data_IF_550444683315
#
_entry.id   IF_550444683315
#
_cell.length_a   1.000
_cell.length_b   1.000
_cell.length_c   1.000
_cell.angle_alpha   90.00
_cell.angle_beta   90.00
_cell.angle_gamma   90.00
#
_symmetry.space_group_name_H-M   'P 1'
#
loop_
_entity.id
_entity.type
_entity.pdbx_description
1 polymer ?
#
# COMPACT_ATOMS: atom_id res chain seq x y z
N UNK A 1 1.01 -30.09 -11.67
CA UNK A 1 0.87 -29.59 -10.45
C UNK A 1 2.17 -29.44 -9.79
N UNK A 2 3.10 -28.23 -9.45
CA UNK A 2 3.82 -27.91 -8.35
C UNK A 2 3.69 -28.91 -7.04
N UNK A 3 4.42 -29.43 -6.30
CA UNK A 3 4.51 -30.36 -5.26
C UNK A 3 4.56 -28.84 -3.81
N UNK A 4 3.67 -29.08 -3.44
CA UNK A 4 3.06 -27.69 -2.65
C UNK A 4 3.87 -28.04 -1.08
N UNK A 5 5.59 -27.63 -0.81
CA UNK A 5 5.86 -28.15 -0.09
C UNK A 5 5.58 -27.66 1.26
N UNK A 6 5.51 -28.33 2.13
CA UNK A 6 5.58 -27.92 3.65
C UNK A 6 6.58 -26.96 4.43
N UNK A 7 6.19 -25.95 4.60
CA UNK A 7 6.86 -25.13 5.11
C UNK A 7 6.69 -25.42 6.94
N UNK A 8 7.87 -25.62 7.88
CA UNK A 8 8.52 -25.50 9.04
C UNK A 8 7.28 -24.64 9.48
N UNK A 9 7.37 -24.77 10.79
CA UNK A 9 6.63 -23.34 11.70
C UNK A 9 7.92 -22.31 11.72
N UNK A 10 9.16 -22.81 11.84
CA UNK A 10 9.95 -22.15 12.03
C UNK A 10 10.17 -21.33 10.83
N UNK A 11 9.99 -21.69 9.83
CA UNK A 11 10.35 -20.80 8.48
C UNK A 11 9.10 -20.02 8.26
N UNK A 12 7.89 -20.42 8.45
CA UNK A 12 6.81 -19.44 8.57
C UNK A 12 6.99 -18.48 9.38
N UNK A 13 7.27 -18.21 11.17
CA UNK A 13 7.60 -17.27 11.47
C UNK A 13 8.72 -16.34 11.02
N UNK A 14 9.91 -16.76 10.15
CA UNK A 14 11.14 -15.92 9.99
C UNK A 14 10.33 -15.10 8.79
N UNK A 15 9.20 -15.92 7.86
CA UNK A 15 8.66 -15.30 6.41
C UNK A 15 7.93 -13.83 7.44
N UNK A 16 7.15 -14.58 7.98
CA UNK A 16 6.25 -13.30 8.51
C UNK A 16 6.87 -11.56 9.34
N UNK A 17 7.59 -12.49 9.89
CA UNK A 17 8.78 -11.18 10.97
C UNK A 17 9.29 -10.73 9.55
N UNK A 18 9.97 -11.32 8.81
CA UNK A 18 10.80 -10.19 7.21
C UNK A 18 9.60 -9.29 6.89
N UNK A 19 8.44 -10.38 6.30
CA UNK A 19 7.49 -9.47 5.69
C UNK A 19 7.11 -8.06 6.83
N UNK A 20 6.61 -8.00 8.20
CA UNK A 20 6.30 -7.35 9.00
C UNK A 20 7.84 -6.22 9.27
N UNK A 21 8.53 -6.88 9.16
CA UNK A 21 9.96 -5.79 8.84
C UNK A 21 10.26 -4.85 7.29
N UNK A 22 10.02 -4.85 6.64
CA UNK A 22 10.01 -5.02 5.03
C UNK A 22 8.62 -3.23 5.40
N UNK A 23 7.67 -4.03 5.89
CA UNK A 23 6.30 -3.03 6.36
C UNK A 23 7.00 -1.97 7.21
N UNK A 24 7.64 -2.50 8.16
CA UNK A 24 7.75 -1.30 9.25
C UNK A 24 8.83 -0.21 8.60
N UNK A 25 9.88 -0.86 8.21
CA UNK A 25 11.03 0.19 7.18
C UNK A 25 9.89 1.14 6.46
N UNK A 26 9.22 0.55 5.32
CA UNK A 26 8.84 1.65 4.48
C UNK A 26 8.03 2.88 5.27
N UNK A 27 7.04 2.47 6.89
CA UNK A 27 6.56 3.65 7.62
C UNK A 27 7.19 4.23 8.14
N UNK A 28 8.72 3.64 8.85
CA UNK A 28 9.77 4.34 9.43
C UNK A 28 10.26 5.80 8.52
N UNK A 29 10.69 5.16 7.01
CA UNK A 29 11.42 5.65 5.91
C UNK A 29 10.15 6.98 5.82
N UNK A 30 8.97 6.86 5.58
CA UNK A 30 8.04 7.69 5.32
C UNK A 30 7.75 8.59 6.71
N UNK A 31 7.50 8.39 8.17
CA UNK A 31 7.37 9.05 8.81
C UNK A 31 8.99 9.84 9.22
N UNK A 32 9.75 9.66 8.85
CA UNK A 32 10.97 10.76 8.83
C UNK A 32 11.95 11.48 7.74
N UNK A 33 10.90 11.15 6.17
CA UNK A 33 10.66 12.09 5.43
C UNK A 33 9.66 13.34 5.35
N UNK A 34 8.52 12.88 6.56
CA UNK A 34 7.24 13.84 6.28
C UNK A 34 8.03 14.41 7.09
N UNK A 35 7.00 16.32 5.86
CA UNK A 35 7.24 17.94 6.81
C UNK A 35 5.85 17.88 7.43
N UNK A 36 4.62 17.20 6.71
CA UNK A 36 3.28 17.83 7.28
C UNK A 36 2.93 17.04 8.93
N UNK A 37 2.44 18.06 9.49
CA UNK A 37 1.88 17.67 11.09
C UNK A 37 1.06 16.01 10.98
N UNK A 38 0.08 16.25 9.54
CA UNK A 38 -1.05 14.81 9.53
C UNK A 38 -0.08 13.96 9.64
N UNK A 39 1.56 13.90 9.37
CA UNK A 39 2.30 12.33 8.64
C UNK A 39 3.29 12.21 9.77
N UNK A 40 3.89 13.21 10.33
CA UNK A 40 4.83 13.09 11.63
C UNK A 40 4.27 13.44 12.91
N UNK A 41 3.23 13.78 13.11
CA UNK A 41 2.74 13.59 13.87
C UNK A 41 1.39 13.01 14.74
N UNK A 42 0.61 13.59 13.60
CA UNK A 42 -0.96 12.67 13.70
C UNK A 42 -0.74 10.89 13.46
N UNK A 43 0.49 10.53 12.68
CA UNK A 43 0.89 9.50 11.99
C UNK A 43 -0.64 9.13 11.36
N UNK A 44 -0.89 9.76 10.24
CA UNK A 44 -2.37 9.10 9.38
C UNK A 44 -1.73 9.11 8.05
N UNK A 45 -1.29 7.68 7.96
CA UNK A 45 -0.21 7.01 6.88
C UNK A 45 -0.38 5.19 6.96
N UNK A 46 -0.36 4.45 6.40
CA UNK A 46 0.15 3.29 6.54
C UNK A 46 0.79 2.82 5.28
N UNK A 47 1.34 2.38 5.58
CA UNK A 47 2.47 1.11 4.86
C UNK A 47 1.96 -0.72 4.51
N UNK A 48 1.54 -1.63 3.73
CA UNK A 48 1.11 -2.69 3.56
C UNK A 48 2.14 -3.31 2.02
N UNK A 49 1.95 -4.40 2.05
CA UNK A 49 2.48 -5.52 1.19
C UNK A 49 1.42 -6.66 0.91
N UNK A 50 1.10 -6.46 -0.44
CA UNK A 50 -0.18 -7.65 -0.93
C UNK A 50 0.66 -8.67 -1.68
N UNK A 51 -0.01 -9.89 -1.68
CA UNK A 51 0.30 -11.27 -2.44
C UNK A 51 0.44 -10.77 -3.90
N UNK A 52 0.91 -11.26 -5.13
CA UNK A 52 0.64 -11.56 -6.44
C UNK A 52 -1.26 -11.84 -6.45
N UNK A 53 -1.57 -12.33 -5.69
CA UNK A 53 -3.32 -11.83 -5.72
C UNK A 53 -3.93 -11.50 -5.36
N UNK A 54 -3.13 -9.97 -4.61
CA UNK A 54 -3.54 -9.15 -4.35
C UNK A 54 -4.53 -8.95 -2.99
N UNK A 55 -3.94 -10.05 -2.11
CA UNK A 55 -4.10 -10.34 -0.94
C UNK A 55 -3.33 -9.61 0.50
N UNK A 56 -3.86 -9.41 1.37
CA UNK A 56 -2.85 -8.21 2.51
C UNK A 56 -2.19 -9.54 2.98
N UNK A 57 -0.65 -9.32 3.00
CA UNK A 57 0.30 -10.39 3.52
C UNK A 57 0.93 -9.57 4.70
N UNK A 58 1.18 -8.47 4.73
CA UNK A 58 1.59 -7.79 5.92
C UNK A 58 1.17 -6.04 6.20
N UNK A 59 1.33 -5.55 6.96
CA UNK A 59 1.24 -4.27 6.84
C UNK A 59 2.23 -3.74 8.57
N UNK A 60 2.40 -2.71 9.10
CA UNK A 60 2.63 -2.19 9.44
C UNK A 60 1.45 -1.56 10.83
N UNK A 61 2.38 -0.60 11.84
CA UNK A 61 1.12 -0.01 12.72
C UNK A 61 0.59 0.78 12.02
N UNK A 62 -1.36 0.20 11.42
CA UNK A 62 -2.03 1.16 10.75
C UNK A 62 -3.35 1.52 11.21
N UNK A 63 -3.80 2.38 10.42
CA UNK A 63 -5.28 3.01 10.33
C UNK A 63 -6.03 2.02 9.71
N UNK A 64 -6.93 1.29 10.72
CA UNK A 64 -7.69 -0.05 9.86
C UNK A 64 -8.36 0.50 8.73
N UNK A 65 -9.25 1.81 8.41
CA UNK A 65 -9.42 1.92 7.38
C UNK A 65 -8.28 2.10 6.21
N UNK A 66 -7.13 2.35 6.25
CA UNK A 66 -6.14 2.33 5.24
C UNK A 66 -5.91 0.32 4.72
N UNK A 67 -6.31 -0.43 5.78
CA UNK A 67 -5.33 -1.95 5.30
C UNK A 67 -6.27 -2.81 5.47
N UNK A 68 -7.43 -2.52 6.30
CA UNK A 68 -8.66 -3.94 6.55
C UNK A 68 -9.43 -4.32 5.06
N UNK A 69 -9.97 -3.28 4.19
CA UNK A 69 -10.27 -2.88 2.59
C UNK A 69 -9.48 -1.97 1.62
N UNK A 70 -9.65 -1.91 0.55
CA UNK A 70 -8.91 -1.10 -0.40
C UNK A 70 -7.77 -1.17 -0.89
N UNK A 71 -6.69 -1.90 0.03
CA UNK A 71 -5.47 -2.04 -0.88
C UNK A 71 -5.49 -3.14 -1.69
N UNK A 72 -6.31 -4.05 -1.39
CA UNK A 72 -6.51 -5.54 -2.45
C UNK A 72 -7.07 -4.73 -4.02
N UNK A 73 -8.44 -3.91 -3.84
CA UNK A 73 -8.93 -3.62 -4.91
C UNK A 73 -8.38 -2.18 -5.53
N UNK A 74 -7.48 -1.44 -5.04
CA UNK A 74 -6.26 -0.67 -5.47
C UNK A 74 -5.19 -1.40 -6.38
N UNK A 75 -4.71 -2.54 -6.22
CA UNK A 75 -3.68 -3.34 -6.55
C UNK A 75 -4.50 -3.88 -7.95
N UNK A 76 -5.64 -4.67 -7.75
CA UNK A 76 -6.38 -5.30 -8.64
C UNK A 76 -6.64 -4.27 -10.00
N UNK A 77 -7.00 -3.25 -9.89
CA UNK A 77 -7.87 -2.23 -10.31
C UNK A 77 -6.52 -1.45 -11.30
N UNK A 78 -5.45 -1.20 -10.42
CA UNK A 78 -3.67 -1.16 -10.81
C UNK A 78 -3.58 -2.05 -12.26
N UNK A 79 -3.78 -3.26 -11.88
CA UNK A 79 -3.48 -4.51 -12.54
C UNK A 79 -4.08 -4.60 -14.28
N UNK A 80 -5.67 -4.45 -14.40
CA UNK A 80 -6.47 -3.90 -14.92
C UNK A 80 -6.01 -2.90 -15.85
N UNK A 81 -6.08 -1.80 -15.49
CA UNK A 81 -5.40 -0.47 -16.53
C UNK A 81 -4.24 -0.58 -16.83
N UNK A 82 -3.23 -1.06 -15.98
CA UNK A 82 -1.40 -1.66 -16.54
C UNK A 82 -1.46 -2.91 -16.32
N UNK A 83 -1.56 -3.87 -17.43
CA UNK A 83 -1.87 -5.33 -17.81
C UNK A 83 -0.43 -5.66 -18.19
N UNK A 84 1.32 -4.59 -18.16
CA UNK A 84 2.02 -4.91 -18.33
C UNK A 84 3.01 -4.00 -17.63
N UNK A 85 3.12 -4.29 -16.07
CA UNK A 85 3.89 -3.31 -15.67
C UNK A 85 5.41 -3.82 -15.30
N UNK A 86 6.28 -3.10 -15.46
CA UNK A 86 7.81 -3.41 -15.34
C UNK A 86 8.54 -3.06 -13.87
N UNK A 87 9.82 -3.50 -13.99
CA UNK A 87 10.69 -3.21 -12.94
C UNK A 87 10.50 -1.94 -12.44
N UNK A 88 10.48 -1.33 -11.33
CA UNK A 88 10.62 -0.22 -11.01
C UNK A 88 9.75 1.03 -11.33
N UNK A 89 8.55 0.43 -11.47
CA UNK A 89 7.48 1.43 -11.82
C UNK A 89 6.42 1.52 -10.66
N UNK A 90 6.17 2.98 -10.40
CA UNK A 90 5.41 3.24 -9.19
C UNK A 90 4.10 4.17 -9.84
N UNK A 91 3.00 3.57 -9.31
CA UNK A 91 1.97 4.40 -9.77
C UNK A 91 1.08 5.21 -8.70
N UNK A 92 0.55 6.64 -8.79
CA UNK A 92 -0.47 7.32 -7.99
C UNK A 92 -1.62 7.39 -7.94
N UNK A 93 -2.01 6.84 -7.08
CA UNK A 93 -3.36 6.24 -7.06
C UNK A 93 -3.98 6.91 -5.62
N UNK A 94 -5.35 8.37 -5.86
CA UNK A 94 -6.20 8.84 -4.73
C UNK A 94 -7.71 7.91 -5.42
N UNK A 95 -8.29 7.69 -6.22
CA UNK A 95 -9.88 7.28 -6.37
C UNK A 95 -10.17 6.69 -5.72
N UNK A 96 -11.30 7.37 -4.53
CA UNK A 96 -12.23 6.38 -3.97
C UNK A 96 -13.10 5.37 -4.66
N UNK A 97 -13.33 5.94 -5.85
CA UNK A 97 -14.11 4.53 -6.64
C UNK A 97 -13.80 3.26 -6.89
N UNK A 98 -12.15 3.01 -6.65
CA UNK A 98 -11.70 1.97 -6.85
C UNK A 98 -10.39 1.53 -5.33
N UNK A 99 -11.05 1.33 -4.24
CA UNK A 99 -10.74 1.30 -3.25
C UNK A 99 -9.82 1.83 -2.19
N UNK A 100 -9.88 3.49 -2.46
CA UNK A 100 -9.78 4.41 -1.50
C UNK A 100 -10.40 4.92 -0.44
N UNK A 101 -10.01 5.24 0.40
CA UNK A 101 -11.00 6.02 1.44
C UNK A 101 -11.85 6.73 1.09
N UNK A 102 -10.98 7.82 0.77
CA UNK A 102 -11.49 9.38 0.30
C UNK A 102 -10.22 10.28 -0.90
N UNK A 103 -10.56 11.14 -1.55
CA UNK A 103 -9.75 11.15 -2.46
C UNK A 103 -8.35 12.28 -1.65
N UNK A 104 -8.57 12.68 -0.53
CA UNK A 104 -7.19 13.03 0.09
C UNK A 104 -6.00 11.82 0.22
N UNK A 105 -6.54 10.87 0.69
CA UNK A 105 -5.91 9.50 0.62
C UNK A 105 -4.72 9.36 -0.70
N UNK A 106 -3.54 9.54 -0.55
CA UNK A 106 -2.55 9.63 -1.74
C UNK A 106 -1.95 8.00 -1.10
N UNK A 107 -2.27 7.22 -2.17
CA UNK A 107 -1.49 6.23 -2.28
C UNK A 107 -0.51 5.80 -3.56
N UNK A 108 0.67 5.96 -3.09
CA UNK A 108 2.44 5.28 -4.53
C UNK A 108 2.26 3.63 -4.12
N UNK A 109 1.49 3.05 -5.04
CA UNK A 109 1.56 1.59 -5.88
C UNK A 109 3.10 1.41 -6.44
N UNK A 110 3.40 0.05 -5.89
CA UNK A 110 4.60 -0.49 -7.14
C UNK A 110 4.83 -1.83 -6.73
N UNK A 111 4.63 -2.36 -8.16
CA UNK A 111 4.67 -3.89 -8.18
C UNK A 111 5.93 -4.67 -8.33
N UNK A 112 6.12 -5.49 -7.36
CA UNK A 112 7.28 -6.16 -7.29
C UNK A 112 7.58 -7.24 -7.98
N UNK A 113 8.47 -6.85 -8.75
CA UNK A 113 8.63 -8.19 -10.29
C UNK A 113 10.37 -8.96 -9.69
N UNK A 114 10.37 -10.09 -9.66
CA UNK A 114 11.49 -10.51 -9.75
C UNK A 114 12.38 -10.63 -10.63
N UNK A 115 13.28 -10.93 -10.66
CA UNK A 115 14.19 -11.13 -12.37
C UNK A 115 13.78 -11.46 -13.41
N UNK A 116 12.92 -12.44 -13.28
CA UNK A 116 11.95 -13.54 -14.67
C UNK A 116 11.15 -12.30 -14.77
N UNK A 117 10.83 -11.44 -14.28
CA UNK A 117 9.77 -9.96 -14.25
C UNK A 117 8.39 -10.78 -13.76
N UNK A 118 8.31 -11.81 -13.09
CA UNK A 118 7.09 -12.15 -12.26
C UNK A 118 6.64 -11.23 -11.37
N UNK A 119 5.32 -10.89 -11.67
CA UNK A 119 4.48 -10.25 -10.25
C UNK A 119 4.66 -11.26 -9.33
N UNK A 120 5.33 -10.50 -8.13
CA UNK A 120 5.33 -11.58 -6.76
C UNK A 120 4.92 -10.88 -5.35
N UNK A 121 4.89 -9.08 -5.64
CA UNK A 121 3.52 -8.84 -4.27
C UNK A 121 3.12 -7.28 -4.95
N UNK A 122 2.73 -6.69 -4.24
CA UNK A 122 2.60 -4.96 -4.54
C UNK A 122 2.48 -4.78 -3.38
N UNK A 123 3.91 -3.70 -2.97
CA UNK A 123 3.86 -2.31 -2.15
C UNK A 123 3.00 -1.89 -1.94
N UNK A 124 2.60 -1.13 -0.90
CA UNK A 124 1.80 -0.40 -0.97
C UNK A 124 2.19 1.25 0.14
N UNK A 125 2.37 2.55 -0.13
CA UNK A 125 2.47 3.50 1.00
C UNK A 125 1.21 4.50 1.21
N UNK A 126 0.20 4.57 1.61
CA UNK A 126 -1.15 5.54 1.78
C UNK A 126 -0.71 6.19 2.51
N UNK A 127 -1.28 7.80 2.28
CA UNK A 127 -0.63 8.96 2.89
C UNK A 127 -1.93 10.38 2.95
N UNK A 128 -2.40 10.39 4.13
CA UNK A 128 -3.31 11.51 3.57
C UNK A 128 -2.74 12.91 3.84
N UNK A 129 -3.12 13.77 2.92
CA UNK A 129 -2.75 15.19 2.74
C UNK A 129 -3.69 16.15 2.45
N UNK A 130 -3.35 17.30 3.54
CA UNK A 130 -3.95 18.15 4.00
C UNK A 130 -5.30 18.85 3.38
N UNK A 131 -4.39 18.62 2.09
CA UNK A 131 -5.54 19.61 0.51
C UNK A 131 -5.23 18.84 -0.37
N UNK A 132 -6.03 18.31 -1.22
CA UNK A 132 -6.08 17.39 -2.27
C UNK A 132 -6.85 18.61 -3.54
N UNK A 133 -6.43 19.60 -3.49
CA UNK A 133 -6.93 20.27 -4.52
C UNK A 133 -8.79 21.08 -4.98
N UNK A 134 -9.29 20.80 -3.47
CA UNK A 134 -10.84 20.86 -3.81
C UNK A 134 -11.12 22.19 -4.00
N UNK A 135 -12.18 22.98 -3.61
CA UNK A 135 -12.89 24.23 -3.93
C UNK A 135 -12.64 24.70 -3.25
N UNK A 136 -12.12 24.46 -1.48
CA UNK A 136 -11.20 25.43 -0.53
C UNK A 136 -10.27 24.18 -0.15
N UNK A 137 -9.53 24.95 0.47
CA UNK A 137 -8.24 24.51 1.05
C UNK A 137 -8.48 23.25 2.21
N UNK A 138 -9.01 22.08 1.71
CA UNK A 138 -9.59 21.21 2.67
C UNK A 138 -9.22 19.52 2.47
N UNK A 139 -9.26 18.74 2.95
CA UNK A 139 -9.43 16.85 2.47
C UNK A 139 -10.76 16.86 2.20
N UNK A 140 -12.02 17.39 2.25
CA UNK A 140 -13.19 16.92 2.33
C UNK A 140 -14.09 18.33 2.47
N UNK A 141 -15.01 18.52 1.39
CA UNK A 141 -15.96 19.25 1.33
C UNK A 141 -17.56 18.95 1.14
N UNK A 142 -18.12 19.33 2.72
CA UNK A 142 -19.19 18.41 2.98
C UNK A 142 -20.49 18.99 2.03
N UNK A 143 -19.93 20.14 1.20
CA UNK A 143 -21.66 20.42 0.18
C UNK A 143 -21.25 20.80 -1.28
N UNK A 144 -20.42 19.68 -1.44
CA UNK A 144 -19.78 18.86 -3.00
C UNK A 144 -20.79 18.27 -3.69
#
# INVERSE_FOLDING_TARGET
MAERRESSPLELALLSNRFEGVARAMMNTLLRAARSAILNTARDFSCCILTAGDEMLAMAESLPIHVMSGPDLIARYLKEVHPSPRRGDAYLHNSPYHGNSHAADWCVVIPVLDDDCVHRYTVLAKAHLADCGNAVPTTDVADA
#
